data_IF_521039187207
#
_entry.id   IF_521039187207
#
_cell.length_a   1.000
_cell.length_b   1.000
_cell.length_c   1.000
_cell.angle_alpha   90.00
_cell.angle_beta   90.00
_cell.angle_gamma   90.00
#
_symmetry.space_group_name_H-M   'P 1'
#
loop_
_entity.id
_entity.type
_entity.pdbx_description
1 polymer ?
#
# COMPACT_ATOMS: atom_id res chain seq x y z
N UNK A 1 87.01 -32.05 -18.56
CA UNK A 1 86.09 -32.65 -19.10
C UNK A 1 84.99 -31.75 -18.77
N UNK A 2 84.60 -30.49 -19.70
CA UNK A 2 83.77 -29.48 -19.53
C UNK A 2 82.07 -30.03 -20.29
N UNK A 3 81.17 -29.69 -19.61
CA UNK A 3 79.74 -29.49 -20.00
C UNK A 3 79.29 -28.09 -19.77
N UNK A 4 78.55 -27.60 -21.16
CA UNK A 4 78.33 -26.51 -21.56
C UNK A 4 76.87 -25.80 -20.96
N UNK A 5 76.71 -25.34 -20.26
CA UNK A 5 75.41 -24.58 -19.68
C UNK A 5 74.45 -23.86 -20.90
N UNK A 6 72.94 -24.31 -21.24
CA UNK A 6 72.41 -23.87 -21.66
C UNK A 6 71.63 -22.55 -21.36
N UNK A 7 71.63 -21.29 -21.53
CA UNK A 7 70.82 -20.56 -20.94
C UNK A 7 69.51 -20.37 -21.80
N UNK A 8 68.06 -20.78 -20.66
CA UNK A 8 66.63 -20.91 -21.68
C UNK A 8 66.18 -19.01 -21.31
N UNK A 9 66.35 -18.24 -22.48
CA UNK A 9 65.28 -16.71 -22.27
C UNK A 9 63.54 -17.17 -22.48
N UNK A 10 63.06 -17.17 -21.13
CA UNK A 10 61.75 -16.95 -21.00
C UNK A 10 61.06 -15.46 -21.74
N UNK A 11 60.42 -15.69 -22.39
CA UNK A 11 59.89 -14.45 -23.20
C UNK A 11 58.62 -14.33 -22.51
N UNK A 12 58.24 -13.43 -21.51
CA UNK A 12 57.01 -12.74 -20.82
C UNK A 12 56.10 -11.91 -22.00
N UNK A 13 54.90 -12.74 -22.28
CA UNK A 13 54.02 -11.86 -22.70
C UNK A 13 53.40 -11.21 -21.80
N UNK A 14 53.22 -9.97 -21.61
CA UNK A 14 52.59 -9.14 -20.97
C UNK A 14 50.74 -9.16 -21.67
N UNK A 15 49.71 -10.07 -21.27
CA UNK A 15 48.36 -9.95 -21.69
C UNK A 15 47.99 -8.53 -21.03
N UNK A 16 48.05 -7.52 -21.62
CA UNK A 16 47.11 -6.36 -21.37
C UNK A 16 45.73 -6.72 -20.94
N UNK A 17 45.18 -6.43 -20.14
CA UNK A 17 43.46 -6.25 -19.62
C UNK A 17 42.84 -5.28 -20.93
N UNK A 18 41.59 -6.12 -22.03
CA UNK A 18 40.63 -5.41 -22.03
C UNK A 18 39.76 -4.89 -21.21
N UNK A 19 39.92 -3.45 -20.75
CA UNK A 19 38.14 -2.75 -20.42
C UNK A 19 37.19 -2.50 -21.15
N UNK A 20 36.78 -3.64 -21.16
CA UNK A 20 35.17 -3.95 -22.11
C UNK A 20 34.64 -2.83 -21.14
N UNK A 21 34.28 -1.39 -21.74
CA UNK A 21 33.42 -0.13 -21.00
C UNK A 21 31.65 -0.73 -21.20
N UNK A 22 31.32 -1.60 -20.61
CA UNK A 22 29.82 -1.78 -20.91
C UNK A 22 29.14 -0.44 -20.61
N UNK A 23 29.02 0.06 -22.00
CA UNK A 23 28.09 1.19 -22.33
C UNK A 23 27.01 1.31 -21.37
N UNK A 24 26.45 1.81 -20.27
CA UNK A 24 25.21 1.93 -19.43
C UNK A 24 24.01 3.00 -20.31
N UNK A 25 23.13 2.17 -21.31
CA UNK A 25 22.01 2.23 -21.95
C UNK A 25 21.29 3.54 -21.42
N UNK A 26 21.04 4.66 -21.31
CA UNK A 26 20.40 5.57 -20.47
C UNK A 26 19.08 5.13 -21.20
N UNK A 27 18.33 5.18 -19.59
CA UNK A 27 16.72 4.66 -19.83
C UNK A 27 16.00 5.80 -20.65
N UNK A 28 15.41 5.73 -21.47
CA UNK A 28 14.85 6.69 -22.63
C UNK A 28 14.21 7.52 -21.93
N UNK A 29 14.15 8.87 -22.17
CA UNK A 29 13.45 10.48 -21.43
C UNK A 29 11.86 9.32 -20.97
N UNK A 30 11.66 9.93 -20.05
CA UNK A 30 9.84 9.85 -19.42
C UNK A 30 9.47 10.62 -20.69
N UNK A 31 8.29 10.20 -21.29
CA UNK A 31 7.55 11.41 -21.54
C UNK A 31 6.84 12.43 -20.12
N UNK A 32 6.75 13.76 -20.84
CA UNK A 32 5.97 14.52 -19.83
C UNK A 32 4.89 14.14 -19.83
N UNK A 33 4.17 13.69 -18.45
CA UNK A 33 2.50 13.49 -18.33
C UNK A 33 2.01 14.80 -18.50
N UNK A 34 0.46 14.22 -19.15
CA UNK A 34 -0.12 15.69 -19.33
C UNK A 34 -0.51 16.27 -18.12
N UNK A 35 -0.89 17.67 -18.72
CA UNK A 35 -1.43 18.74 -17.18
C UNK A 35 -2.81 18.46 -17.06
N UNK A 36 -3.02 18.12 -15.27
CA UNK A 36 -4.14 17.65 -14.88
C UNK A 36 -4.86 19.50 -14.84
N UNK A 37 -5.90 18.94 -15.02
CA UNK A 37 -7.51 20.29 -15.01
C UNK A 37 -7.17 20.83 -13.78
N UNK A 38 -6.37 22.22 -14.57
CA UNK A 38 -6.43 23.28 -12.94
C UNK A 38 -7.60 23.72 -11.97
N UNK A 39 -8.66 23.25 -12.62
CA UNK A 39 -10.11 23.51 -11.42
C UNK A 39 -9.58 22.27 -10.27
N UNK A 40 -9.61 21.32 -10.79
CA UNK A 40 -9.06 19.95 -9.89
C UNK A 40 -7.97 20.03 -8.84
N UNK A 41 -7.19 20.95 -9.49
CA UNK A 41 -5.89 21.20 -8.91
C UNK A 41 -6.00 21.73 -7.91
N UNK A 42 -6.54 23.19 -7.90
CA UNK A 42 -7.05 24.11 -7.07
C UNK A 42 -8.01 23.88 -6.39
N UNK A 43 -9.02 22.63 -6.50
CA UNK A 43 -10.07 22.28 -5.44
C UNK A 43 -9.19 21.31 -4.59
N UNK A 44 -8.45 20.66 -4.69
CA UNK A 44 -7.58 19.70 -4.08
C UNK A 44 -6.73 20.43 -2.78
N UNK A 45 -5.81 21.30 -3.62
CA UNK A 45 -5.21 22.37 -2.67
C UNK A 45 -6.19 23.08 -1.96
N UNK A 46 -7.45 23.63 -1.73
CA UNK A 46 -7.71 24.09 -0.73
C UNK A 46 -8.36 23.32 0.17
N UNK A 47 -8.66 22.01 -0.32
CA UNK A 47 -9.30 21.02 0.57
C UNK A 47 -8.48 20.30 1.39
N UNK A 48 -6.93 20.33 0.99
CA UNK A 48 -5.88 19.81 1.70
C UNK A 48 -4.94 21.13 2.83
N UNK A 49 -5.04 22.89 2.47
CA UNK A 49 -4.66 23.87 3.05
C UNK A 49 -5.93 23.94 4.21
N UNK A 50 -7.20 23.92 3.69
CA UNK A 50 -8.62 23.99 4.75
C UNK A 50 -8.30 22.82 5.95
N UNK A 51 -7.90 21.90 5.84
CA UNK A 51 -8.08 20.55 6.63
C UNK A 51 -6.75 21.16 7.75
N UNK A 52 -7.64 20.87 9.17
CA UNK A 52 -6.76 20.62 10.39
C UNK A 52 -5.79 19.02 10.75
N UNK A 53 -4.96 19.11 10.13
CA UNK A 53 -4.29 18.27 10.26
C UNK A 53 -3.04 18.11 9.46
N UNK A 54 -2.17 17.05 9.15
CA UNK A 54 -1.49 17.05 7.72
C UNK A 54 -2.11 16.16 7.07
N UNK A 55 -2.23 16.42 6.16
CA UNK A 55 -2.62 15.20 4.91
C UNK A 55 -2.28 15.55 3.52
N UNK A 56 -2.04 14.36 3.12
CA UNK A 56 -1.70 14.34 1.37
C UNK A 56 -3.09 13.40 0.47
N UNK A 57 -3.37 14.20 -0.67
CA UNK A 57 -4.18 13.87 -1.37
C UNK A 57 -3.55 13.67 -2.65
N UNK A 58 -3.64 12.62 -3.34
CA UNK A 58 -3.50 12.77 -5.33
C UNK A 58 -4.52 12.03 -5.43
N UNK A 59 -4.65 12.84 -6.74
CA UNK A 59 -5.47 11.98 -8.19
C UNK A 59 -4.73 11.78 -9.20
N UNK A 60 -5.21 10.50 -9.96
CA UNK A 60 -4.42 10.32 -11.42
C UNK A 60 -5.47 9.68 -11.85
N UNK A 61 -5.78 10.58 -13.22
CA UNK A 61 -6.36 9.89 -14.41
C UNK A 61 -5.73 8.28 -15.25
N UNK A 62 -6.58 7.27 -15.18
CA UNK A 62 -6.01 5.90 -15.26
C UNK A 62 -5.94 7.04 -17.08
N UNK A 63 -7.19 6.54 -17.57
CA UNK A 63 -6.94 6.31 -19.10
C UNK A 63 -5.94 8.26 -19.36
N UNK A 64 -6.40 9.12 -19.04
CA UNK A 64 -5.96 10.77 -19.21
C UNK A 64 -3.73 10.70 -19.12
N UNK A 65 -3.86 10.06 -18.27
CA UNK A 65 -2.04 10.23 -17.55
C UNK A 65 -1.86 11.03 -16.62
N UNK A 66 -2.72 12.30 -16.78
CA UNK A 66 -2.38 13.23 -15.87
C UNK A 66 -3.04 12.76 -14.39
N UNK A 67 -1.49 13.64 -13.33
CA UNK A 67 -2.32 13.52 -12.34
C UNK A 67 -1.92 14.56 -10.99
N UNK A 68 -2.31 14.90 -10.42
CA UNK A 68 -2.73 16.32 -9.28
C UNK A 68 -2.99 15.75 -8.29
N UNK A 69 -2.19 16.55 -6.89
CA UNK A 69 -2.53 16.46 -5.46
C UNK A 69 -2.43 17.76 -4.69
N UNK A 70 -2.21 17.54 -3.24
CA UNK A 70 -1.29 18.48 -2.10
C UNK A 70 -0.33 17.15 -1.15
N UNK A 71 0.37 18.09 -1.56
CA UNK A 71 1.43 17.32 -0.27
C UNK A 71 2.07 15.31 -0.44
N UNK A 72 1.38 15.57 -2.10
CA UNK A 72 1.65 13.83 -2.16
C UNK A 72 2.68 13.52 -2.61
N UNK A 73 4.13 14.24 -2.47
CA UNK A 73 5.12 13.43 -3.00
C UNK A 73 5.71 13.01 -0.98
N UNK A 74 5.13 13.02 0.31
CA UNK A 74 4.95 13.00 1.47
C UNK A 74 4.93 11.83 1.91
N UNK A 75 5.82 11.21 2.83
CA UNK A 75 5.48 9.68 3.19
C UNK A 75 4.16 9.84 4.18
N UNK A 76 3.29 9.18 4.04
CA UNK A 76 1.88 8.72 5.05
C UNK A 76 2.06 7.59 5.93
N UNK A 77 1.77 7.42 7.22
CA UNK A 77 1.58 6.02 7.62
C UNK A 77 0.58 5.33 7.04
N UNK A 78 1.14 4.06 6.22
CA UNK A 78 -0.08 3.57 5.37
C UNK A 78 -1.14 3.06 6.19
N UNK A 79 -0.32 1.96 7.36
CA UNK A 79 -1.42 1.06 8.16
C UNK A 79 -2.03 -0.03 7.48
N UNK A 80 -3.52 -0.28 7.63
CA UNK A 80 -3.68 -1.40 6.96
C UNK A 80 -3.88 -0.85 5.04
N UNK A 81 -3.55 0.21 4.81
CA UNK A 81 -2.77 0.27 3.39
C UNK A 81 -2.32 -0.61 2.71
N UNK A 82 -1.15 -0.95 3.17
CA UNK A 82 0.09 -1.80 3.11
C UNK A 82 -0.33 -3.40 2.71
N UNK A 83 -1.62 -3.46 3.01
CA UNK A 83 -2.32 -4.80 2.67
C UNK A 83 -2.79 -5.10 1.24
N UNK A 84 -3.09 -3.86 0.87
CA UNK A 84 -2.64 -3.96 -0.67
C UNK A 84 -1.59 -4.46 -1.53
N UNK A 85 -0.44 -4.25 -0.65
CA UNK A 85 0.65 -4.56 -1.39
C UNK A 85 1.18 -5.86 -1.23
N UNK A 86 0.84 -6.85 -0.20
CA UNK A 86 0.60 -7.94 -0.01
C UNK A 86 -0.33 -8.69 -0.69
N UNK A 87 -1.53 -8.05 -0.84
CA UNK A 87 -2.54 -8.52 -1.74
C UNK A 87 -1.73 -8.66 -3.20
N UNK A 88 -1.38 -7.32 -3.75
CA UNK A 88 -0.56 -7.33 -4.92
C UNK A 88 0.59 -8.29 -5.32
N UNK A 89 1.48 -8.73 -4.16
CA UNK A 89 2.55 -9.51 -4.35
C UNK A 89 1.69 -11.55 -4.16
N UNK A 90 0.58 -11.34 -3.40
CA UNK A 90 0.07 -12.73 -3.75
C UNK A 90 -0.55 -12.80 -5.29
N UNK A 91 -1.04 -12.05 -5.47
CA UNK A 91 -0.96 -11.98 -7.39
C UNK A 91 -0.47 -12.49 -8.22
N UNK A 92 0.94 -11.77 -7.78
CA UNK A 92 2.25 -12.05 -8.70
C UNK A 92 2.58 -13.19 -8.17
N UNK A 93 2.65 -13.38 -6.91
CA UNK A 93 2.87 -14.95 -7.06
C UNK A 93 1.72 -15.99 -7.60
N UNK A 94 0.56 -16.08 -7.71
CA UNK A 94 -0.07 -16.84 -8.43
C UNK A 94 -0.16 -16.32 -9.91
N UNK A 95 0.34 -15.74 -10.97
CA UNK A 95 1.00 -15.09 -12.19
C UNK A 95 1.99 -15.97 -12.52
N UNK A 96 3.05 -16.06 -11.48
CA UNK A 96 4.28 -16.71 -11.55
C UNK A 96 3.93 -18.22 -11.49
N UNK A 97 3.05 -18.70 -11.03
CA UNK A 97 2.82 -20.24 -10.69
C UNK A 97 3.35 -20.70 -9.48
N UNK A 98 3.58 -19.73 -8.59
CA UNK A 98 4.42 -20.14 -7.41
C UNK A 98 3.15 -20.61 -6.08
N UNK A 99 2.25 -20.04 -6.10
CA UNK A 99 1.25 -20.34 -5.18
C UNK A 99 -0.51 -20.34 -6.18
N UNK A 100 -1.33 -20.81 -5.87
CA UNK A 100 -2.43 -21.44 -6.61
C UNK A 100 -3.37 -20.68 -4.95
N UNK A 101 -4.42 -20.09 -5.63
CA UNK A 101 -5.38 -19.22 -4.93
C UNK A 101 -6.26 -20.20 -4.03
N UNK A 102 -6.54 -21.96 -4.78
CA UNK A 102 -7.24 -22.92 -4.01
C UNK A 102 -6.37 -23.54 -3.09
N UNK A 103 -4.77 -22.81 -3.06
CA UNK A 103 -3.89 -24.28 -1.53
C UNK A 103 -4.81 -23.75 -0.17
N UNK A 104 -4.66 -25.32 -0.06
CA UNK A 104 -4.46 -24.86 1.57
C UNK A 104 -3.56 -24.26 2.66
N UNK A 105 -4.64 -23.41 3.72
CA UNK A 105 -3.85 -22.72 4.15
C UNK A 105 -3.96 -23.15 5.76
N UNK A 106 -3.39 -23.85 6.29
CA UNK A 106 -3.98 -24.14 8.21
C UNK A 106 -3.13 -22.40 9.14
N UNK A 107 -4.16 -22.15 9.76
CA UNK A 107 -4.18 -20.82 11.13
C UNK A 107 -3.95 -21.86 12.44
N UNK A 108 -2.97 -21.45 13.30
CA UNK A 108 -3.11 -21.53 13.96
C UNK A 108 -3.19 -20.81 15.81
N UNK A 109 -2.91 -20.70 16.54
CA UNK A 109 -3.36 -19.73 17.76
C UNK A 109 -1.34 -19.32 17.83
N UNK A 110 -0.73 -19.97 17.13
CA UNK A 110 0.38 -18.99 16.88
C UNK A 110 0.53 -18.01 15.77
N UNK A 111 -0.62 -17.94 15.06
CA UNK A 111 -0.76 -17.43 13.61
C UNK A 111 -1.37 -15.61 14.03
N UNK A 112 -2.04 -16.04 15.19
CA UNK A 112 -2.90 -14.80 15.86
C UNK A 112 -2.43 -13.63 15.95
N UNK A 113 -2.70 -12.29 15.04
CA UNK A 113 -1.70 -11.11 15.70
C UNK A 113 -2.74 -10.26 16.55
N UNK A 114 -2.61 -9.04 16.64
CA UNK A 114 -3.86 -7.62 17.34
C UNK A 114 -4.01 -7.12 16.59
N UNK A 115 -5.58 -6.27 17.61
CA UNK A 115 -6.41 -5.58 16.79
C UNK A 115 -7.26 -6.30 16.02
N UNK A 116 -7.91 -5.92 14.97
CA UNK A 116 -8.88 -6.09 13.70
C UNK A 116 -8.41 -7.83 13.53
N UNK A 117 -9.01 -8.53 13.68
CA UNK A 117 -8.60 -10.27 13.37
C UNK A 117 -9.69 -11.35 13.18
N UNK A 118 -11.01 -10.70 12.55
CA UNK A 118 -11.77 -11.51 12.37
C UNK A 118 -12.08 -13.09 12.67
N UNK A 119 -10.59 -13.43 11.67
CA UNK A 119 -10.24 -14.97 11.58
C UNK A 119 -10.22 -15.67 12.79
N UNK A 120 -9.18 -14.78 14.27
CA UNK A 120 -9.11 -15.53 15.20
C UNK A 120 -10.34 -16.03 15.72
N UNK A 121 -11.81 -16.23 15.49
CA UNK A 121 -12.82 -16.55 16.45
C UNK A 121 -12.70 -17.90 15.70
N UNK A 122 -12.50 -18.85 14.26
CA UNK A 122 -12.22 -19.58 14.00
C UNK A 122 -11.22 -20.69 14.70
N UNK A 123 -10.14 -19.86 14.69
CA UNK A 123 -8.96 -20.33 15.41
C UNK A 123 -9.11 -20.59 16.93
N UNK A 124 -9.65 -19.77 17.60
CA UNK A 124 -9.84 -19.87 18.84
C UNK A 124 -11.06 -21.44 19.06
N UNK A 125 -11.83 -20.87 18.38
CA UNK A 125 -13.13 -22.34 18.93
C UNK A 125 -12.91 -23.82 18.59
N UNK A 126 -11.76 -23.93 17.12
CA UNK A 126 -11.49 -25.18 16.99
C UNK A 126 -10.03 -25.27 17.33
N UNK A 127 -9.19 -24.47 17.98
CA UNK A 127 -7.82 -24.71 18.01
C UNK A 127 -7.32 -24.34 16.76
N UNK A 128 -7.57 -24.69 15.77
CA UNK A 128 -7.19 -24.41 14.26
C UNK A 128 -7.99 -24.07 13.14
N UNK A 129 -7.48 -23.44 12.42
CA UNK A 129 -8.53 -23.17 10.68
C UNK A 129 -7.92 -23.46 9.50
N UNK A 130 -8.35 -24.39 8.87
CA UNK A 130 -8.15 -24.37 7.31
C UNK A 130 -8.71 -23.92 6.77
N UNK A 131 -7.97 -23.08 5.80
CA UNK A 131 -8.80 -22.09 4.74
C UNK A 131 -8.23 -21.88 3.42
N UNK A 132 -8.22 -21.13 2.43
CA UNK A 132 -7.64 -21.02 1.30
C UNK A 132 -6.35 -19.72 1.53
N UNK A 133 -5.99 -20.07 0.06
CA UNK A 133 -4.50 -18.34 -0.38
C UNK A 133 -5.97 -17.53 -0.54
N UNK A 134 -6.94 -17.88 -1.26
CA UNK A 134 -8.45 -16.89 -1.82
C UNK A 134 -8.62 -15.92 -0.75
N UNK A 135 -9.27 -17.42 0.60
CA UNK A 135 -10.16 -16.67 1.37
C UNK A 135 -9.01 -15.84 2.70
N UNK A 136 -8.18 -15.77 2.43
CA UNK A 136 -7.34 -15.06 3.18
C UNK A 136 -6.89 -13.38 2.69
N UNK A 137 -6.86 -13.86 1.34
CA UNK A 137 -6.96 -12.80 0.36
C UNK A 137 -7.72 -11.95 0.61
N UNK A 138 -9.18 -12.30 0.63
CA UNK A 138 -10.86 -12.18 0.76
C UNK A 138 -10.64 -10.75 2.08
N UNK A 139 -10.35 -12.08 3.29
CA UNK A 139 -10.41 -11.20 4.32
C UNK A 139 -9.16 -10.45 4.25
N UNK A 140 -8.50 -10.32 4.07
CA UNK A 140 -7.02 -9.50 4.62
C UNK A 140 -7.54 -7.62 3.67
N UNK A 141 -8.32 -8.24 2.49
CA UNK A 141 -8.72 -6.32 1.70
C UNK A 141 -9.81 -6.28 2.18
N UNK A 142 -11.07 -7.03 2.15
CA UNK A 142 -12.48 -6.85 2.15
C UNK A 142 -12.61 -6.69 3.80
N UNK A 143 -12.17 -7.82 5.12
CA UNK A 143 -12.73 -6.88 6.25
C UNK A 143 -11.48 -6.24 7.29
N UNK A 144 -10.19 -6.11 6.36
CA UNK A 144 -8.93 -5.40 6.87
C UNK A 144 -8.13 -6.67 7.87
N UNK A 145 -8.86 -8.07 8.01
CA UNK A 145 -8.11 -8.96 9.12
C UNK A 145 -6.69 -9.47 9.52
N UNK A 146 -6.01 -8.78 10.28
CA UNK A 146 -4.76 -8.89 10.18
C UNK A 146 -4.03 -10.08 10.22
N UNK A 147 -4.83 -11.06 11.27
CA UNK A 147 -4.34 -12.20 10.91
C UNK A 147 -4.42 -13.13 9.65
N UNK A 148 -5.00 -13.13 9.08
CA UNK A 148 -5.40 -13.45 7.48
C UNK A 148 -4.17 -12.89 6.61
N UNK A 149 -4.36 -11.09 6.71
CA UNK A 149 -2.68 -10.36 6.28
C UNK A 149 -1.25 -11.15 6.10
N UNK A 150 -1.13 -11.28 7.46
CA UNK A 150 0.09 -11.77 8.19
C UNK A 150 0.45 -13.23 7.64
N UNK A 151 -0.59 -14.21 7.75
CA UNK A 151 -0.57 -15.50 7.29
C UNK A 151 -0.08 -15.47 6.01
N UNK A 152 -0.92 -14.31 4.92
CA UNK A 152 -0.73 -14.63 3.69
C UNK A 152 0.68 -13.91 3.51
N UNK A 153 0.60 -13.19 3.72
CA UNK A 153 2.62 -12.65 3.52
C UNK A 153 3.32 -13.81 3.63
N UNK A 154 3.30 -14.63 4.84
CA UNK A 154 4.19 -15.65 4.96
C UNK A 154 4.11 -16.70 3.84
N UNK A 155 2.90 -16.86 3.28
CA UNK A 155 3.05 -18.04 2.41
C UNK A 155 3.39 -17.40 1.41
N UNK A 156 3.24 -15.96 0.62
CA UNK A 156 4.06 -15.33 -0.39
C UNK A 156 5.36 -15.58 -0.22
N UNK A 157 5.83 -15.52 0.76
CA UNK A 157 7.51 -15.54 0.98
C UNK A 157 7.75 -14.14 1.79
N UNK A 158 6.74 -14.04 2.25
CA UNK A 158 7.45 -13.13 3.82
C UNK A 158 7.49 -11.58 3.20
N UNK A 159 8.22 -10.69 4.16
CA UNK A 159 8.09 -9.14 4.25
C UNK A 159 9.17 -8.79 2.98
N UNK A 160 9.83 -9.87 3.25
CA UNK A 160 11.08 -9.37 2.10
C UNK A 160 10.89 -9.73 0.22
N UNK A 161 9.54 -10.73 0.34
CA UNK A 161 9.19 -11.00 -0.48
C UNK A 161 8.10 -9.59 -1.23
N UNK A 162 7.53 -9.28 -0.60
CA UNK A 162 6.94 -7.71 -0.57
C UNK A 162 7.79 -6.37 -1.04
N UNK A 163 8.62 -6.78 -0.09
CA UNK A 163 9.77 -5.15 -0.90
C UNK A 163 10.55 -5.79 -1.94
N UNK A 164 10.28 -7.00 -2.00
CA UNK A 164 10.92 -7.49 -3.76
C UNK A 164 9.82 -6.93 -4.72
N UNK A 165 8.77 -7.47 -4.65
CA UNK A 165 7.73 -6.84 -5.78
C UNK A 165 7.69 -5.69 -5.58
N UNK A 166 7.43 -4.73 -5.22
CA UNK A 166 7.61 -3.27 -4.79
C UNK A 166 8.67 -2.77 -5.57
N UNK A 167 10.07 -3.30 -5.05
CA UNK A 167 11.11 -2.74 -5.98
C UNK A 167 10.86 -2.76 -7.42
N UNK A 168 10.83 -4.26 -7.92
CA UNK A 168 10.62 -5.17 -9.24
C UNK A 168 10.00 -4.23 -10.47
N UNK A 169 8.48 -3.82 -9.75
CA UNK A 169 7.74 -3.37 -10.15
C UNK A 169 7.55 -1.86 -10.09
N UNK A 170 8.97 -1.20 -9.70
CA UNK A 170 9.13 0.13 -9.48
C UNK A 170 7.72 0.95 -9.31
N UNK A 171 7.61 0.74 -8.01
CA UNK A 171 6.13 1.43 -7.57
C UNK A 171 6.32 2.93 -6.73
N UNK A 172 7.44 3.58 -6.70
CA UNK A 172 7.66 4.69 -6.22
C UNK A 172 8.00 4.51 -4.85
N UNK A 173 8.14 5.32 -4.16
CA UNK A 173 7.91 5.74 -2.54
C UNK A 173 7.45 5.57 -1.76
N UNK A 174 7.33 4.06 -1.71
CA UNK A 174 6.13 2.73 -0.99
C UNK A 174 7.45 2.30 -0.33
N UNK A 175 7.05 2.19 1.00
CA UNK A 175 7.87 1.19 2.54
C UNK A 175 6.97 -0.01 3.02
N UNK A 176 7.38 -0.86 3.10
CA UNK A 176 6.96 -1.95 3.63
C UNK A 176 7.33 -2.56 4.69
N UNK A 177 6.58 -2.55 6.10
CA UNK A 177 7.39 -3.19 7.18
C UNK A 177 7.27 -5.04 7.23
N UNK A 178 7.43 -5.52 8.57
CA UNK A 178 7.50 -6.85 9.01
C UNK A 178 6.50 -7.31 9.18
N UNK A 179 5.18 -6.53 8.87
CA UNK A 179 3.47 -7.05 9.45
C UNK A 179 3.33 -5.96 10.28
N UNK A 180 1.89 -6.85 10.67
CA UNK A 180 1.36 -5.91 11.51
C UNK A 180 1.45 -6.32 12.93
N UNK A 181 2.08 -7.64 12.88
CA UNK A 181 2.96 -7.93 14.45
C UNK A 181 3.47 -6.71 15.31
N UNK A 182 5.00 -6.88 13.83
CA UNK A 182 6.17 -6.24 13.82
C UNK A 182 5.86 -4.62 14.09
N UNK A 183 4.87 -4.12 13.19
CA UNK A 183 4.55 -2.82 12.85
C UNK A 183 3.42 -2.30 14.09
N UNK A 184 2.89 -2.65 14.41
CA UNK A 184 2.26 -2.39 15.68
C UNK A 184 3.15 -2.44 16.86
N UNK A 185 3.44 -3.16 17.56
CA UNK A 185 4.25 -3.29 18.74
C UNK A 185 5.38 -2.74 18.37
N UNK A 186 6.15 -2.05 17.55
CA UNK A 186 7.45 -1.18 17.63
C UNK A 186 6.43 0.41 17.70
N UNK A 187 5.17 0.84 17.12
CA UNK A 187 4.80 1.67 17.35
C UNK A 187 4.82 2.19 18.64
N UNK A 188 3.79 1.35 19.46
CA UNK A 188 3.85 0.99 20.83
C UNK A 188 4.66 1.10 22.05
N UNK A 189 6.23 1.06 21.07
CA UNK A 189 7.24 0.78 22.26
C UNK A 189 7.46 -0.47 22.45
N UNK A 190 6.51 -1.62 22.04
CA UNK A 190 7.23 -2.98 22.63
C UNK A 190 7.35 -4.41 21.61
N UNK A 191 7.87 -5.07 22.34
CA UNK A 191 8.37 -5.81 21.08
C UNK A 191 7.50 -6.88 21.47
N UNK A 192 7.22 -7.73 20.26
CA UNK A 192 5.73 -8.92 19.86
C UNK A 192 6.12 -10.19 20.68
N UNK A 193 4.89 -9.97 21.60
CA UNK A 193 4.83 -11.33 22.10
C UNK A 193 3.42 -11.70 21.85
N UNK A 194 3.30 -13.69 21.76
CA UNK A 194 2.13 -14.15 21.15
C UNK A 194 1.34 -13.64 22.56
N UNK A 195 1.43 -13.74 23.26
CA UNK A 195 0.58 -13.19 24.12
C UNK A 195 -0.73 -11.62 24.01
N UNK A 196 -0.03 -11.26 23.12
CA UNK A 196 -0.60 -9.93 22.99
C UNK A 196 -2.03 -9.74 21.69
N UNK A 197 -2.03 -10.93 20.92
CA UNK A 197 -3.06 -11.51 20.26
C UNK A 197 -3.87 -11.65 20.82
N UNK A 198 -4.30 -11.97 21.96
CA UNK A 198 -5.59 -12.48 22.89
C UNK A 198 -6.05 -11.24 23.84
N UNK A 199 -6.87 -10.83 24.17
CA UNK A 199 -7.67 -10.11 24.94
C UNK A 199 -6.84 -8.99 25.15
N UNK A 200 -5.96 -8.29 26.27
CA UNK A 200 -5.68 -7.05 26.63
C UNK A 200 -4.47 -6.81 27.20
N UNK A 201 -3.59 -7.76 27.07
CA UNK A 201 -2.20 -8.18 26.98
C UNK A 201 -1.51 -6.91 26.11
N UNK A 202 -1.64 -6.51 25.43
CA UNK A 202 -0.82 -5.52 24.40
C UNK A 202 -1.19 -4.16 25.10
N UNK A 203 -2.14 -4.09 25.29
CA UNK A 203 -3.07 -2.76 26.08
C UNK A 203 -2.01 -2.75 27.26
N UNK A 204 -2.15 -3.69 28.11
CA UNK A 204 -1.58 -3.31 29.63
C UNK A 204 0.00 -3.26 29.62
N UNK A 205 0.59 -4.37 28.70
CA UNK A 205 2.09 -3.49 28.08
C UNK A 205 2.60 -2.38 28.21
N UNK A 206 1.54 -1.78 26.87
CA UNK A 206 1.86 -0.71 26.44
C UNK A 206 1.54 0.41 27.20
N UNK A 207 0.43 0.50 28.34
CA UNK A 207 0.26 0.87 28.87
C UNK A 207 1.24 1.63 30.45
N UNK A 208 1.87 0.17 30.22
CA UNK A 208 3.09 0.46 31.48
C UNK A 208 4.46 1.14 31.29
N UNK A 209 4.27 1.53 30.03
CA UNK A 209 5.49 2.19 29.76
C UNK A 209 4.84 3.95 29.72
N UNK A 210 6.42 4.44 30.27
CA UNK A 210 6.22 6.09 30.72
C UNK A 210 5.47 6.77 29.35
N UNK A 211 4.59 7.71 29.64
CA UNK A 211 3.75 8.68 28.68
C UNK A 211 4.71 9.28 27.89
N UNK A 212 6.14 9.71 28.37
CA UNK A 212 7.19 10.36 27.67
C UNK A 212 7.23 9.50 26.57
N UNK A 213 7.91 8.41 26.75
CA UNK A 213 8.58 7.13 26.33
C UNK A 213 7.54 6.91 24.54
N UNK A 214 6.31 6.69 25.26
CA UNK A 214 5.21 6.47 24.36
C UNK A 214 4.87 7.23 23.16
N UNK A 215 5.26 8.54 23.89
CA UNK A 215 4.75 10.07 22.76
C UNK A 215 5.82 10.29 22.07
N UNK A 216 7.31 9.58 22.36
CA UNK A 216 8.87 10.07 21.51
C UNK A 216 8.10 9.11 20.58
N UNK A 217 8.29 7.52 20.73
CA UNK A 217 7.77 6.74 19.83
C UNK A 217 6.86 6.42 18.47
N UNK A 218 5.49 7.54 18.95
CA UNK A 218 4.71 7.77 18.12
C UNK A 218 4.90 8.58 17.31
N UNK A 219 5.58 10.11 17.84
CA UNK A 219 6.35 10.87 16.99
C UNK A 219 6.75 10.54 15.74
N UNK A 220 7.71 9.79 16.26
CA UNK A 220 8.43 9.39 15.52
C UNK A 220 8.18 8.42 14.46
N UNK A 221 7.10 7.56 14.59
CA UNK A 221 6.74 7.05 13.84
C UNK A 221 5.67 8.07 12.43
N UNK A 222 5.06 8.76 13.05
CA UNK A 222 4.90 9.46 12.47
C UNK A 222 5.49 10.79 11.84
N UNK A 223 6.54 10.81 11.83
CA UNK A 223 7.27 12.06 11.50
C UNK A 223 8.22 10.68 9.86
N UNK A 224 8.69 9.70 10.64
CA UNK A 224 9.25 8.86 9.86
C UNK A 224 8.35 7.79 9.78
N UNK A 225 7.26 7.31 8.80
CA UNK A 225 6.59 6.07 8.96
C UNK A 225 7.17 5.18 8.32
N UNK A 226 7.58 3.78 9.51
CA UNK A 226 8.09 2.28 9.14
C UNK A 226 7.68 1.88 7.72
N UNK A 227 6.26 1.89 7.17
CA UNK A 227 5.65 1.60 6.45
C UNK A 227 4.91 2.99 5.76
N UNK A 228 5.73 4.12 5.40
CA UNK A 228 5.37 4.92 4.77
C UNK A 228 5.34 5.18 3.09
N UNK A 229 4.15 5.58 2.57
CA UNK A 229 3.97 5.59 1.28
C UNK A 229 3.54 7.16 1.04
N UNK A 230 3.79 7.78 -0.20
CA UNK A 230 3.43 8.95 -1.02
C UNK A 230 2.19 8.83 -1.74
N UNK A 231 1.58 9.59 -1.45
CA UNK A 231 0.12 9.62 -2.00
C UNK A 231 0.00 9.47 -3.57
N UNK A 232 1.32 9.87 -4.05
CA UNK A 232 1.31 10.16 -5.87
C UNK A 232 2.14 8.56 -5.84
N UNK A 233 3.22 7.92 -5.51
CA UNK A 233 3.49 6.79 -5.95
C UNK A 233 2.02 5.71 -5.37
N UNK A 234 1.27 5.85 -4.66
CA UNK A 234 -0.33 4.94 -4.45
C UNK A 234 -1.09 4.84 -5.60
N UNK A 235 -1.61 6.29 -5.98
CA UNK A 235 -2.42 6.29 -7.40
C UNK A 235 -1.55 6.14 -8.91
N UNK A 236 -0.46 5.98 -8.66
CA UNK A 236 0.39 5.82 -9.51
C UNK A 236 0.49 3.79 -9.67
N UNK A 237 0.58 3.32 -8.52
CA UNK A 237 0.61 2.21 -8.40
C UNK A 237 -0.80 1.47 -8.87
N UNK A 238 -1.94 2.22 -8.23
CA UNK A 238 -3.40 1.98 -8.71
C UNK A 238 -4.11 2.10 -10.06
N UNK A 239 -3.17 3.44 -10.80
CA UNK A 239 -3.66 3.71 -12.12
C UNK A 239 -2.89 2.09 -12.97
N UNK A 240 -1.64 2.02 -12.80
CA UNK A 240 -0.97 0.66 -13.32
C UNK A 240 -1.87 -0.48 -13.45
N UNK A 241 -2.02 -0.87 -12.17
CA UNK A 241 -3.20 -2.32 -11.67
C UNK A 241 -4.20 -1.91 -12.66
N UNK A 242 -4.91 -0.75 -12.67
CA UNK A 242 -5.91 -0.71 -13.42
C UNK A 242 -6.12 -1.04 -14.94
N UNK A 243 -4.81 -0.23 -15.55
CA UNK A 243 -4.00 -1.03 -17.21
C UNK A 243 -4.09 -1.79 -16.90
N UNK A 244 -3.52 -2.96 -16.26
CA UNK A 244 -3.21 -4.62 -16.29
C UNK A 244 -1.48 -4.35 -16.54
N UNK A 245 -0.95 -3.45 -16.37
CA UNK A 245 0.83 -3.22 -16.26
C UNK A 245 1.37 -4.43 -15.27
N UNK A 246 0.60 -4.58 -13.98
CA UNK A 246 1.42 -5.25 -13.03
C UNK A 246 0.98 -6.46 -12.78
N UNK A 247 -0.16 -7.24 -13.15
CA UNK A 247 -0.49 -8.85 -12.98
C UNK A 247 -1.01 -9.07 -14.54
N UNK A 248 -1.09 -9.96 -14.38
CA UNK A 248 -2.01 -10.61 -15.60
C UNK A 248 -3.60 -9.82 -15.66
N UNK A 249 -4.41 -10.21 -16.84
CA UNK A 249 -5.91 -9.67 -17.36
C UNK A 249 -6.36 -10.53 -15.73
N UNK A 250 -6.26 -11.73 -16.02
CA UNK A 250 -7.25 -12.28 -14.72
C UNK A 250 -7.09 -11.90 -13.00
N UNK A 251 -5.39 -11.93 -13.02
CA UNK A 251 -5.59 -11.05 -11.40
C UNK A 251 -5.57 -10.36 -11.43
N UNK A 252 -5.49 -8.95 -11.81
CA UNK A 252 -6.37 -7.86 -11.99
C UNK A 252 -7.43 -7.23 -11.84
N UNK A 253 -8.48 -8.35 -12.66
CA UNK A 253 -10.09 -8.41 -12.38
C UNK A 253 -10.14 -9.08 -11.39
N UNK A 254 -9.64 -10.40 -10.54
CA UNK A 254 -9.40 -10.46 -9.52
C UNK A 254 -9.40 -9.63 -8.34
N UNK A 255 -8.22 -9.05 -8.01
CA UNK A 255 -7.81 -7.93 -7.37
C UNK A 255 -8.91 -6.87 -7.24
N UNK A 256 -9.19 -6.37 -8.21
CA UNK A 256 -9.94 -5.17 -8.36
C UNK A 256 -11.49 -5.28 -7.52
N UNK A 257 -11.90 -6.94 -8.04
CA UNK A 257 -13.10 -7.14 -7.40
C UNK A 257 -13.51 -7.21 -6.22
N UNK A 258 -12.54 -7.66 -5.71
CA UNK A 258 -12.16 -8.22 -3.87
C UNK A 258 -12.20 -6.93 -3.57
N UNK A 259 -11.25 -5.84 -4.05
CA UNK A 259 -11.22 -4.35 -3.81
C UNK A 259 -12.17 -3.39 -3.67
N UNK A 260 -13.44 -3.86 -4.94
CA UNK A 260 -14.93 -3.37 -4.84
C UNK A 260 -16.03 -3.91 -3.78
N UNK A 261 -15.49 -5.55 -2.99
CA UNK A 261 -15.77 -5.93 -2.13
C UNK A 261 -15.86 -5.49 -0.21
N UNK A 262 -15.16 -4.33 -0.39
CA UNK A 262 -14.20 -3.73 1.05
C UNK A 262 -15.29 -3.29 2.12
N UNK A 263 -15.42 -3.98 3.04
CA UNK A 263 -17.19 -3.42 3.86
C UNK A 263 -16.44 -2.48 4.67
N UNK A 264 -14.77 -2.29 5.11
CA UNK A 264 -14.67 -0.95 5.51
C UNK A 264 -15.07 0.44 5.30
N UNK A 265 -14.85 1.58 6.16
CA UNK A 265 -14.61 2.98 5.45
C UNK A 265 -15.80 3.29 4.39
N UNK A 266 -17.22 2.62 5.49
CA UNK A 266 -18.56 3.23 4.17
C UNK A 266 -18.49 4.36 3.84
N UNK A 267 -18.20 5.14 4.71
CA UNK A 267 -18.24 7.10 5.14
C UNK A 267 -16.88 7.59 4.76
N UNK A 268 -15.94 6.96 4.16
CA UNK A 268 -14.71 7.47 3.08
C UNK A 268 -15.00 7.57 1.76
N UNK A 269 -14.18 7.75 1.29
CA UNK A 269 -14.12 7.94 -0.52
C UNK A 269 -15.22 7.48 -0.61
N UNK A 270 -16.02 5.96 -0.15
CA UNK A 270 -17.49 5.88 -0.79
C UNK A 270 -18.59 7.02 -0.58
N UNK A 271 -18.29 7.37 0.70
CA UNK A 271 -19.48 8.30 0.74
C UNK A 271 -19.82 9.49 -0.07
N UNK A 272 -18.45 9.84 -0.74
CA UNK A 272 -18.24 10.96 -1.86
C UNK A 272 -18.95 10.65 -3.00
N UNK A 273 -19.37 9.34 -3.56
CA UNK A 273 -19.80 8.69 -4.58
C UNK A 273 -21.02 9.33 -5.35
N UNK A 274 -21.35 9.17 -6.34
CA UNK A 274 -22.70 9.81 -6.64
C UNK A 274 -23.13 7.87 -7.73
N UNK A 275 -24.52 8.32 -7.91
CA UNK A 275 -24.76 7.18 -8.70
C UNK A 275 -24.55 7.02 -9.97
N UNK A 276 -23.97 5.49 -10.21
CA UNK A 276 -23.59 4.83 -11.32
C UNK A 276 -22.20 4.96 -10.85
N UNK A 277 -21.81 5.58 -10.15
CA UNK A 277 -20.03 5.06 -10.18
C UNK A 277 -19.52 4.03 -8.94
N UNK A 278 -18.34 3.39 -9.67
CA UNK A 278 -18.37 2.26 -9.02
C UNK A 278 -16.94 2.58 -7.67
N UNK A 279 -16.29 2.29 -6.67
CA UNK A 279 -14.98 1.92 -6.00
C UNK A 279 -14.66 0.81 -5.73
N UNK A 280 -13.37 0.37 -6.20
CA UNK A 280 -12.51 -0.32 -5.86
C UNK A 280 -11.24 0.12 -4.66
N UNK A 281 -11.19 -0.22 -3.59
CA UNK A 281 -10.66 0.79 -2.43
C UNK A 281 -9.93 -0.40 -1.15
N UNK A 282 -8.97 0.65 -0.41
CA UNK A 282 -8.55 -0.27 0.54
C UNK A 282 -8.05 0.53 2.19
N UNK A 283 -9.02 0.83 2.87
CA UNK A 283 -8.68 1.55 3.97
C UNK A 283 -7.44 1.48 5.04
N UNK A 284 -6.88 2.44 5.73
CA UNK A 284 -5.96 2.53 6.97
C UNK A 284 -6.19 3.12 7.90
N UNK A 285 -6.29 2.35 9.25
CA UNK A 285 -6.78 3.32 10.49
C UNK A 285 -5.57 2.97 11.20
N UNK A 286 -4.82 3.90 12.20
CA UNK A 286 -3.89 3.93 13.03
C UNK A 286 -4.50 4.24 14.18
N UNK A 287 -2.96 4.03 15.53
CA UNK A 287 -3.30 3.99 16.92
C UNK A 287 -3.65 5.41 17.12
N UNK A 288 -4.03 5.66 18.15
CA UNK A 288 -4.63 7.15 18.76
C UNK A 288 -3.21 6.79 20.04
N UNK A 289 -3.00 8.46 20.52
CA UNK A 289 -2.27 8.95 22.05
C UNK A 289 -2.41 9.91 22.08
N UNK A 290 -3.01 10.69 23.13
CA UNK A 290 -3.65 11.72 23.95
C UNK A 290 -4.30 12.56 22.69
N UNK A 291 -5.43 11.96 21.98
CA UNK A 291 -6.50 12.51 21.26
C UNK A 291 -5.99 12.55 19.79
N UNK A 292 -4.53 12.44 19.75
CA UNK A 292 -4.40 12.46 17.92
C UNK A 292 -4.32 11.26 17.27
N UNK A 293 -4.35 10.85 16.66
CA UNK A 293 -4.51 9.18 15.58
C UNK A 293 -3.19 9.31 14.09
N UNK A 294 -2.18 8.41 14.70
CA UNK A 294 -1.87 8.12 12.97
C UNK A 294 -2.30 7.73 12.38
N UNK A 295 -2.00 8.12 11.37
CA UNK A 295 -2.53 7.35 9.67
C UNK A 295 -4.39 7.37 10.27
N UNK A 296 -4.94 7.88 8.62
CA UNK A 296 -6.76 8.12 8.56
C UNK A 296 -6.62 7.80 7.41
N UNK A 297 -6.94 6.68 6.43
CA UNK A 297 -6.54 6.39 5.01
C UNK A 297 -7.57 5.81 4.24
N UNK A 298 -7.90 6.42 3.34
CA UNK A 298 -8.38 5.29 1.95
C UNK A 298 -7.86 5.95 0.72
N UNK A 299 -7.54 4.66 -0.16
CA UNK A 299 -6.80 4.58 -1.32
C UNK A 299 -7.91 4.06 -2.20
N UNK A 300 -7.90 4.40 -3.53
CA UNK A 300 -8.84 3.14 -4.40
C UNK A 300 -8.83 3.83 -6.07
N UNK A 301 -9.54 3.30 -6.46
CA UNK A 301 -10.21 3.38 -8.14
C UNK A 301 -11.70 3.69 -7.77
N UNK A 302 -12.20 5.08 -8.21
CA UNK A 302 -13.29 5.51 -8.38
C UNK A 302 -13.34 5.11 -10.37
N UNK A 303 -14.72 4.87 -10.66
CA UNK A 303 -14.95 4.58 -12.39
C UNK A 303 -16.11 4.88 -12.54
N UNK A 304 -16.57 5.78 -13.64
CA UNK A 304 -17.54 6.33 -14.06
C UNK A 304 -18.31 5.50 -14.04
N UNK A 305 -19.35 5.97 -15.05
CA UNK A 305 -20.88 5.48 -15.72
C UNK A 305 -19.90 4.77 -17.60
N UNK A 306 -19.40 5.85 -18.01
CA UNK A 306 -18.26 5.85 -19.21
C UNK A 306 -16.97 4.88 -18.87
N UNK A 307 -17.13 4.15 -18.30
CA UNK A 307 -16.14 3.30 -18.07
C UNK A 307 -14.42 3.95 -17.76
N UNK A 308 -14.20 5.14 -17.76
CA UNK A 308 -13.27 6.14 -17.27
C UNK A 308 -13.00 6.05 -15.55
N UNK A 309 -11.58 5.66 -15.64
CA UNK A 309 -11.22 5.99 -13.78
C UNK A 309 -10.11 6.92 -13.52
N UNK A 310 -10.44 6.89 -12.14
CA UNK A 310 -9.35 7.60 -11.36
C UNK A 310 -8.96 6.50 -10.56
N UNK A 311 -7.64 7.10 -10.19
CA UNK A 311 -7.03 6.44 -9.32
C UNK A 311 -7.26 7.58 -7.89
N UNK A 312 -7.56 7.33 -6.42
CA UNK A 312 -7.50 8.16 -5.64
C UNK A 312 -7.00 7.74 -4.23
N UNK A 313 -5.67 8.71 -3.71
CA UNK A 313 -5.73 8.41 -2.40
C UNK A 313 -5.57 9.74 -1.42
N UNK A 314 -6.23 9.61 -0.22
CA UNK A 314 -6.24 10.54 0.45
C UNK A 314 -5.83 10.22 1.97
N UNK A 315 -4.75 10.60 2.52
CA UNK A 315 -3.31 9.68 3.55
C UNK A 315 -3.42 11.03 4.24
N UNK A 316 -4.18 10.66 5.55
CA UNK A 316 -4.24 11.65 6.51
C UNK A 316 -3.06 11.07 8.01
N UNK A 317 -1.88 12.05 7.49
CA UNK A 317 -0.41 11.70 8.74
C UNK A 317 -0.40 11.66 10.06
N UNK A 318 -1.78 12.90 10.71
CA UNK A 318 -1.94 12.87 11.84
C UNK A 318 -2.84 13.89 12.06
N UNK A 319 -3.98 13.46 12.95
CA UNK A 319 -4.75 14.36 13.15
C UNK A 319 -5.72 14.47 14.65
N UNK A 320 -6.21 15.45 15.09
CA UNK A 320 -7.44 15.43 16.31
C UNK A 320 -8.81 15.78 16.00
N UNK A 321 -9.13 16.42 14.73
CA UNK A 321 -10.65 16.38 14.13
C UNK A 321 -11.28 15.22 14.32
N UNK A 322 -12.82 15.49 14.77
CA UNK A 322 -13.42 14.33 14.63
C UNK A 322 -13.51 13.61 13.53
N UNK A 323 -14.41 12.32 13.40
CA UNK A 323 -14.13 11.66 12.69
C UNK A 323 -15.15 11.84 11.17
N UNK A 324 -16.32 12.85 11.40
CA UNK A 324 -17.20 13.04 10.60
C UNK A 324 -16.19 14.14 9.45
N UNK A 325 -15.39 15.53 10.06
CA UNK A 325 -14.59 16.13 9.61
C UNK A 325 -13.46 15.12 8.62
N UNK A 326 -13.00 13.95 8.83
CA UNK A 326 -12.15 13.10 8.23
C UNK A 326 -12.53 12.61 6.88
N UNK A 327 -13.71 11.85 7.18
CA UNK A 327 -14.44 11.79 6.27
C UNK A 327 -15.34 12.61 5.11
N UNK A 328 -15.59 13.74 5.87
CA UNK A 328 -15.88 15.02 4.86
C UNK A 328 -15.11 15.31 3.92
N UNK A 329 -13.94 15.41 4.35
CA UNK A 329 -12.41 15.66 3.37
C UNK A 329 -12.37 14.45 2.09
N UNK A 330 -12.46 13.28 2.44
CA UNK A 330 -12.73 12.28 1.51
C UNK A 330 -13.77 12.44 0.72
N UNK A 331 -14.87 12.30 0.98
CA UNK A 331 -15.93 12.64 0.42
C UNK A 331 -15.83 13.83 -0.80
N UNK A 332 -15.14 15.12 -0.31
CA UNK A 332 -15.03 16.45 -1.20
C UNK A 332 -14.19 15.75 -2.01
N UNK A 333 -12.77 15.17 -2.09
CA UNK A 333 -12.23 14.78 -3.12
C UNK A 333 -12.98 13.82 -4.38
N UNK A 334 -13.71 12.93 -4.02
CA UNK A 334 -14.34 12.19 -4.56
C UNK A 334 -14.95 13.00 -5.16
N UNK A 335 -16.31 13.88 -4.91
CA UNK A 335 -17.40 14.85 -5.49
C UNK A 335 -16.40 15.78 -6.63
N UNK A 336 -15.20 16.12 -6.22
CA UNK A 336 -14.57 17.05 -7.29
C UNK A 336 -13.74 16.58 -8.33
N UNK A 337 -13.44 15.38 -8.05
CA UNK A 337 -13.38 14.27 -8.93
C UNK A 337 -14.50 14.22 -10.01
N UNK A 338 -15.21 13.88 -9.40
CA UNK A 338 -16.97 13.37 -10.40
C UNK A 338 -17.15 14.93 -10.86
N UNK A 339 -17.23 15.87 -10.13
CA UNK A 339 -17.76 17.33 -10.55
C UNK A 339 -16.43 17.77 -12.30
N UNK A 340 -15.31 17.37 -11.97
CA UNK A 340 -14.32 17.92 -12.94
C UNK A 340 -14.55 16.64 -14.18
N UNK A 341 -15.13 15.20 -13.84
CA UNK A 341 -15.05 14.34 -14.79
C UNK A 341 -16.43 14.77 -15.68
N UNK A 342 -17.80 15.11 -15.22
CA UNK A 342 -18.87 15.63 -15.82
C UNK A 342 -18.88 16.89 -16.59
N UNK A 343 -18.12 18.29 -16.45
CA UNK A 343 -17.99 18.76 -16.77
C UNK A 343 -17.02 18.70 -18.13
N UNK A 344 -15.94 17.59 -18.07
CA UNK A 344 -15.26 17.40 -18.95
C UNK A 344 -16.19 16.42 -20.25
N UNK A 345 -16.97 15.83 -20.26
CA UNK A 345 -17.73 14.39 -20.31
C UNK A 345 -19.17 14.67 -20.87
N UNK A 346 -19.77 15.98 -19.64
CA UNK A 346 -21.70 15.90 -20.02
C UNK A 346 -22.04 16.59 -21.50
N UNK A 347 -20.68 17.17 -22.20
CA UNK A 347 -21.28 17.67 -23.43
C UNK A 347 -21.34 16.43 -24.60
N UNK A 348 -20.53 15.26 -24.29
CA UNK A 348 -21.25 14.01 -25.01
C UNK A 348 -22.05 13.31 -25.20
N UNK A 349 -22.91 13.40 -24.31
CA UNK A 349 -24.19 12.31 -23.78
C UNK A 349 -25.03 12.85 -24.72
N UNK A 350 -25.12 14.12 -25.02
CA UNK A 350 -26.30 14.42 -25.86
C UNK A 350 -26.25 14.57 -27.37
N UNK A 351 -26.26 13.50 -28.15
CA UNK A 351 -26.42 13.26 -29.75
C UNK A 351 -26.49 11.94 -29.96
#
# INVERSE_FOLDING_TARGET
MTAPRWLASLACLALAPSSSALAQIAAPPVAPRPMAPAALTSQLQALGSGFNGRVGIAVQSVDGGWRTGWRADELYPQQSVSKFFVALTAMDAVDRGRVRLTDPVTLTRGDLTLFNQPIAQRVLGNGSYTTTVEQLLISAITKSDNTANDKLMRVVGGPGEVRRVIADKRLGAIRFYDGERALQSRIAGLTWSQSYSIGDAFYKARNALPMSLRRSLFNRYIDDPYDGASPYAIVDTLARLKRGELLSPSSTARLLTIMGNTQTGKNRLRGGLRPGWTLSHKTGTGQVLGGVQAGYNDIGIITAPDGRSYAVAVMIKKTSTPLIVRMNLMNNVVRAVIDQHNARFAGNLSL
#
